data_IF_933360306003
#
_entry.id   IF_933360306003
#
_cell.length_a   1.000
_cell.length_b   1.000
_cell.length_c   1.000
_cell.angle_alpha   90.00
_cell.angle_beta   90.00
_cell.angle_gamma   90.00
#
_symmetry.space_group_name_H-M   'P 1'
#
loop_
_entity.id
_entity.type
_entity.pdbx_description
1 polymer ?
#
# COMPACT_ATOMS: atom_id res chain seq x y z
N UNK A 1 -11.94 2.65 -0.96
CA UNK A 1 -12.88 1.21 -1.31
C UNK A 1 -10.63 0.67 -1.95
N UNK A 2 -10.89 -0.68 -0.89
CA UNK A 2 -9.43 -1.62 -1.02
C UNK A 2 -8.51 -1.16 -2.67
N UNK A 3 -9.11 -1.80 -3.56
CA UNK A 3 -8.94 -1.72 -4.75
C UNK A 3 -8.41 0.02 -5.78
N UNK A 4 -8.30 1.23 -4.64
CA UNK A 4 -7.85 2.61 -4.93
C UNK A 4 -7.12 3.03 -3.89
N UNK A 5 -5.89 2.33 -3.18
CA UNK A 5 -5.49 3.00 -1.75
C UNK A 5 -4.04 2.21 -2.00
N UNK A 6 -3.61 1.83 -2.88
CA UNK A 6 -2.08 1.12 -3.52
C UNK A 6 -1.50 3.13 -3.16
N UNK A 7 -0.04 2.20 -2.57
CA UNK A 7 0.52 3.49 -2.16
C UNK A 7 1.75 3.07 -3.54
N UNK A 8 2.47 4.71 -3.48
CA UNK A 8 3.98 4.41 -4.91
C UNK A 8 4.36 3.49 -4.59
N UNK A 9 4.23 2.28 -5.46
CA UNK A 9 5.42 1.36 -5.87
C UNK A 9 7.00 1.48 -6.83
N UNK A 10 8.06 1.78 -5.65
CA UNK A 10 9.35 1.81 -6.18
C UNK A 10 9.65 0.22 -6.37
N UNK A 11 10.20 -0.06 -7.53
CA UNK A 11 10.87 -1.78 -7.57
C UNK A 11 12.02 -1.62 -6.84
N UNK A 12 12.31 -2.52 -5.73
CA UNK A 12 13.12 -2.78 -5.06
C UNK A 12 14.96 -2.44 -5.89
N UNK A 13 14.52 -2.98 -7.29
CA UNK A 13 16.00 -2.72 -8.18
C UNK A 13 16.27 -1.25 -8.66
N UNK A 14 15.32 -0.30 -8.85
CA UNK A 14 15.05 1.10 -8.92
C UNK A 14 15.34 1.80 -7.66
N UNK A 15 14.70 1.53 -6.53
CA UNK A 15 15.09 1.85 -4.99
C UNK A 15 16.87 2.06 -4.86
N UNK A 16 17.41 0.90 -4.88
CA UNK A 16 18.84 0.39 -5.33
C UNK A 16 19.15 1.29 -5.83
N UNK A 17 19.38 1.29 -7.25
CA UNK A 17 19.56 2.52 -8.17
C UNK A 17 19.78 3.99 -7.54
N UNK A 18 18.71 4.35 -7.26
CA UNK A 18 18.25 5.73 -6.88
C UNK A 18 19.18 5.98 -5.75
N UNK A 19 19.38 5.03 -4.82
CA UNK A 19 20.38 5.11 -3.45
C UNK A 19 19.02 5.50 -2.46
N UNK A 20 17.35 5.26 -2.64
CA UNK A 20 16.59 5.25 -1.66
C UNK A 20 15.91 4.32 -1.00
N UNK A 21 15.33 4.01 -0.03
CA UNK A 21 14.61 3.44 0.92
C UNK A 21 13.48 2.57 -0.06
N UNK A 22 13.84 1.30 -0.25
CA UNK A 22 12.65 0.34 -0.62
C UNK A 22 11.57 -0.10 -0.05
N UNK A 23 10.32 -0.08 -0.23
CA UNK A 23 9.04 -0.60 0.35
C UNK A 23 8.62 -1.31 -0.73
N UNK A 24 7.87 -2.75 0.21
CA UNK A 24 7.12 -3.64 -0.27
C UNK A 24 5.84 -3.54 -0.64
N UNK A 25 5.54 -2.68 -2.10
CA UNK A 25 3.88 -2.36 -1.81
C UNK A 25 2.54 -3.23 -1.59
N UNK A 26 2.73 -4.33 -1.89
CA UNK A 26 2.28 -5.58 -1.49
C UNK A 26 1.91 -5.77 0.01
N UNK A 27 3.04 -5.62 0.55
CA UNK A 27 2.80 -5.82 2.67
C UNK A 27 2.11 -3.99 2.71
N UNK A 28 2.49 -3.41 1.96
CA UNK A 28 1.66 -2.30 2.54
C UNK A 28 1.12 -1.97 2.55
N UNK A 29 0.46 -2.22 1.41
CA UNK A 29 -0.91 -2.39 1.25
C UNK A 29 -1.56 -2.75 1.83
N UNK A 30 -1.69 -4.37 2.31
CA UNK A 30 -2.11 -4.92 3.84
C UNK A 30 -2.60 -4.28 5.14
N UNK A 31 -0.79 -3.77 5.42
CA UNK A 31 -0.22 -3.06 6.51
C UNK A 31 -1.57 -1.75 6.85
N UNK A 32 -1.80 -0.58 5.39
CA UNK A 32 -2.44 0.20 5.85
C UNK A 32 -4.05 -0.11 5.94
N UNK A 33 -4.47 -1.27 4.77
CA UNK A 33 -5.70 -1.50 5.40
C UNK A 33 -6.02 -2.04 6.66
N UNK A 34 -5.34 -2.70 7.46
CA UNK A 34 -4.90 -3.20 8.62
C UNK A 34 -5.31 -2.22 10.00
N UNK A 35 -4.81 -0.74 9.05
CA UNK A 35 -4.20 0.34 10.27
C UNK A 35 -6.11 1.04 9.75
N UNK A 36 -6.68 1.38 8.68
CA UNK A 36 -7.70 1.67 8.29
C UNK A 36 -8.53 0.83 9.21
N UNK A 37 -8.81 -0.25 9.50
CA UNK A 37 -9.48 -1.36 10.29
C UNK A 37 -9.61 -1.37 11.63
N UNK A 38 -8.48 -0.89 12.03
CA UNK A 38 -7.58 -0.17 13.50
C UNK A 38 -8.50 0.90 13.94
N UNK A 39 -8.50 1.68 13.09
CA UNK A 39 -9.10 3.31 13.19
C UNK A 39 -11.00 3.12 12.83
N UNK A 40 -11.59 2.26 13.05
CA UNK A 40 -12.94 2.20 12.67
C UNK A 40 -13.30 2.11 11.59
N UNK A 41 -12.65 2.21 10.77
CA UNK A 41 -12.76 2.85 8.94
C UNK A 41 -13.18 1.03 8.30
N UNK A 42 -14.80 1.21 7.83
CA UNK A 42 -14.88 0.42 6.99
C UNK A 42 -14.51 0.22 5.61
N UNK A 43 -14.00 -0.43 5.00
CA UNK A 43 -13.46 -0.62 3.84
C UNK A 43 -14.03 -1.26 2.54
N UNK A 44 -14.99 -0.91 1.38
CA UNK A 44 -15.54 -2.12 0.53
C UNK A 44 -14.49 -2.10 -0.51
N UNK A 45 -14.70 -3.39 -0.69
CA UNK A 45 -13.83 -3.79 -1.82
C UNK A 45 -13.57 -2.67 -3.23
N UNK A 46 -14.77 -2.32 -3.84
CA UNK A 46 -15.09 -1.85 -5.28
C UNK A 46 -16.15 -0.94 -4.98
N UNK A 47 -15.76 0.26 -5.86
CA UNK A 47 -16.98 0.62 -6.56
C UNK A 47 -18.31 0.46 -7.58
N UNK A 48 -18.81 0.04 -7.61
CA UNK A 48 -20.30 -0.30 -8.77
C UNK A 48 -21.12 0.60 -9.19
#
# INVERSE_FOLDING_TARGET
>A
PADVVDTFDTPVAVARDLGIFAHDGDLHHVLFLHHMASNGVEVVAALT
#
